data_IF_486818401733
#
_entry.id   IF_486818401733
#
_cell.length_a   1.000
_cell.length_b   1.000
_cell.length_c   1.000
_cell.angle_alpha   90.00
_cell.angle_beta   90.00
_cell.angle_gamma   90.00
#
_symmetry.space_group_name_H-M   'P 1'
#
loop_
_entity.id
_entity.type
_entity.pdbx_description
1 polymer ?
#
# COMPACT_ATOMS: atom_id res chain seq x y z
N UNK A 1 16.71 -10.60 3.05
CA UNK A 1 17.84 -9.99 3.07
C UNK A 1 18.85 -11.10 3.97
N UNK A 2 18.27 -11.49 5.31
CA UNK A 2 18.93 -11.79 6.12
C UNK A 2 19.61 -13.37 5.40
N UNK A 3 18.59 -14.44 5.48
CA UNK A 3 18.42 -15.77 4.37
C UNK A 3 19.00 -15.72 2.96
N UNK A 4 19.48 -14.60 2.76
CA UNK A 4 20.72 -14.44 1.46
C UNK A 4 21.95 -14.18 1.70
N UNK A 5 22.50 -13.63 2.67
CA UNK A 5 23.58 -13.46 3.27
C UNK A 5 24.03 -14.96 4.21
N UNK A 6 22.76 -15.51 4.35
CA UNK A 6 23.16 -17.27 5.25
C UNK A 6 23.90 -17.95 4.12
N UNK A 7 23.23 -17.99 2.33
CA UNK A 7 23.53 -18.42 1.55
C UNK A 7 24.92 -18.56 0.93
N UNK A 8 25.09 -17.33 0.76
CA UNK A 8 26.41 -16.49 0.47
C UNK A 8 27.51 -17.06 1.22
N UNK A 9 26.82 -16.93 2.62
CA UNK A 9 28.60 -17.10 3.52
C UNK A 9 28.95 -18.72 4.02
N UNK A 10 27.60 -19.44 3.51
CA UNK A 10 27.54 -21.21 3.96
C UNK A 10 26.75 -21.43 5.20
N UNK A 11 26.34 -20.36 6.33
CA UNK A 11 25.99 -20.58 7.61
C UNK A 11 24.45 -21.18 7.54
N UNK A 12 24.05 -21.79 8.53
CA UNK A 12 22.93 -22.49 9.03
C UNK A 12 21.88 -21.41 8.87
N UNK A 13 20.05 -21.47 9.29
CA UNK A 13 19.05 -20.41 9.39
C UNK A 13 19.16 -20.17 10.77
N UNK A 14 19.49 -18.91 10.90
CA UNK A 14 19.39 -18.40 12.98
C UNK A 14 17.71 -18.41 13.31
N UNK A 15 17.08 -18.52 12.69
CA UNK A 15 15.74 -18.50 12.61
C UNK A 15 14.57 -19.44 11.85
N UNK A 16 13.33 -19.59 12.51
CA UNK A 16 12.35 -20.33 11.52
C UNK A 16 11.87 -18.88 10.61
N UNK A 17 12.24 -17.24 10.77
CA UNK A 17 11.71 -16.38 9.80
C UNK A 17 12.71 -16.61 8.30
N UNK A 18 13.95 -16.57 9.39
CA UNK A 18 14.91 -16.34 8.00
C UNK A 18 14.86 -18.06 6.88
N UNK A 19 14.35 -19.08 7.62
CA UNK A 19 14.82 -20.36 7.19
C UNK A 19 13.49 -20.15 5.83
N UNK A 20 12.01 -19.42 5.88
CA UNK A 20 10.91 -19.37 5.27
C UNK A 20 11.44 -18.14 4.41
N UNK A 21 11.84 -17.60 4.39
CA UNK A 21 12.47 -16.14 3.72
C UNK A 21 12.78 -16.67 2.04
N UNK A 22 12.18 -15.61 1.63
CA UNK A 22 12.44 -16.15 -0.19
C UNK A 22 14.01 -15.18 -0.19
N UNK A 23 15.27 -15.68 -0.67
CA UNK A 23 16.31 -15.51 -0.83
C UNK A 23 16.23 -14.41 -2.35
N UNK A 24 16.84 -13.41 -1.98
CA UNK A 24 17.11 -12.55 -3.27
C UNK A 24 17.85 -13.24 -4.73
N UNK A 25 17.95 -13.92 -4.80
CA UNK A 25 19.14 -14.60 -5.87
C UNK A 25 18.92 -13.98 -6.82
N UNK A 26 17.40 -13.58 -7.67
CA UNK A 26 17.70 -12.87 -8.52
C UNK A 26 18.26 -11.23 -8.78
N UNK A 27 18.67 -10.87 -7.26
CA UNK A 27 19.33 -9.53 -7.69
C UNK A 27 20.42 -9.58 -7.64
N UNK A 28 21.22 -10.81 -7.36
CA UNK A 28 23.02 -10.96 -7.77
C UNK A 28 23.40 -11.71 -9.26
N UNK A 29 24.12 -11.29 -9.91
CA UNK A 29 24.56 -12.03 -11.18
C UNK A 29 26.15 -12.72 -10.67
N UNK A 30 26.47 -13.51 -11.32
CA UNK A 30 27.86 -14.00 -11.18
C UNK A 30 28.43 -13.31 -11.82
N UNK A 31 28.16 -13.27 -12.92
CA UNK A 31 29.21 -12.32 -13.45
C UNK A 31 28.49 -10.73 -13.24
N UNK A 32 29.97 -9.32 -13.25
CA UNK A 32 29.64 -8.33 -12.73
C UNK A 32 29.42 -7.45 -14.00
N UNK A 33 28.07 -6.85 -13.98
CA UNK A 33 27.63 -6.03 -15.18
C UNK A 33 28.14 -4.37 -14.39
N UNK A 34 29.14 -3.96 -15.31
CA UNK A 34 29.40 -2.46 -14.92
C UNK A 34 28.52 -1.75 -15.44
N UNK A 35 27.76 -1.97 -16.67
CA UNK A 35 26.75 -0.89 -17.10
C UNK A 35 25.93 -0.06 -16.22
N UNK A 36 26.49 0.96 -16.23
CA UNK A 36 25.92 2.39 -15.56
C UNK A 36 23.98 1.83 -15.80
N UNK A 37 23.75 3.03 -14.91
CA UNK A 37 22.07 2.81 -14.89
C UNK A 37 21.39 4.10 -16.23
N UNK A 38 20.69 4.06 -16.62
CA UNK A 38 20.21 5.09 -17.89
C UNK A 38 18.91 5.26 -16.89
N UNK A 39 18.85 6.71 -16.36
CA UNK A 39 17.29 6.94 -16.15
C UNK A 39 16.32 7.18 -16.75
N UNK A 40 15.57 6.45 -17.22
CA UNK A 40 14.57 7.12 -18.31
C UNK A 40 13.66 8.41 -17.77
N UNK A 41 13.53 9.28 -18.52
CA UNK A 41 12.69 10.74 -18.38
C UNK A 41 11.46 10.33 -17.86
N UNK A 42 11.04 11.14 -17.37
CA UNK A 42 9.62 11.03 -16.68
C UNK A 42 8.97 11.29 -18.05
N UNK A 43 7.19 10.71 -18.49
CA UNK A 43 6.60 10.72 -18.76
C UNK A 43 5.50 11.28 -19.21
N UNK A 44 5.50 11.61 -17.89
CA UNK A 44 4.52 12.78 -17.03
C UNK A 44 5.12 14.20 -16.48
N UNK A 45 3.68 15.07 -16.85
CA UNK A 45 4.39 16.38 -16.27
C UNK A 45 4.22 16.34 -14.79
N UNK A 46 5.24 16.16 -14.15
CA UNK A 46 5.49 16.42 -12.94
C UNK A 46 4.91 17.65 -12.03
N UNK A 47 5.07 18.72 -12.95
CA UNK A 47 4.09 19.67 -12.34
C UNK A 47 2.37 19.62 -13.06
N UNK A 48 1.80 19.03 -13.32
CA UNK A 48 0.58 18.86 -13.36
C UNK A 48 -0.14 18.94 -12.62
N UNK A 49 -1.15 19.71 -12.64
CA UNK A 49 -2.11 20.45 -11.35
C UNK A 49 -3.60 19.72 -11.90
N UNK A 50 -4.57 19.03 -10.70
CA UNK A 50 -6.03 19.42 -11.32
C UNK A 50 -6.70 20.81 -11.42
N UNK A 51 -7.24 20.95 -12.67
CA UNK A 51 -7.77 22.43 -12.59
C UNK A 51 -9.13 22.58 -13.09
N UNK A 52 -9.61 21.27 -12.29
CA UNK A 52 -10.89 21.30 -12.57
C UNK A 52 -11.50 22.03 -10.95
N UNK A 53 -12.41 23.23 -11.10
CA UNK A 53 -13.28 23.39 -10.04
C UNK A 53 -14.60 23.05 -9.73
N UNK A 54 -14.60 21.88 -9.06
CA UNK A 54 -15.36 21.45 -8.77
C UNK A 54 -15.78 21.29 -7.03
N UNK A 55 -16.98 20.77 -6.61
CA UNK A 55 -17.58 20.64 -5.48
C UNK A 55 -16.35 20.09 -4.58
N UNK A 56 -15.48 18.87 -4.93
CA UNK A 56 -14.54 18.24 -4.17
C UNK A 56 -12.95 18.78 -3.85
N UNK A 57 -12.92 19.85 -4.82
CA UNK A 57 -11.86 20.72 -4.73
C UNK A 57 -12.12 22.11 -3.85
N UNK A 58 -12.85 22.32 -3.91
CA UNK A 58 -13.40 23.12 -2.38
C UNK A 58 -13.09 22.70 -1.52
N UNK A 59 -14.05 21.57 -0.92
CA UNK A 59 -13.88 20.99 -0.02
C UNK A 59 -12.48 20.30 0.73
N UNK A 60 -11.88 20.14 -0.64
CA UNK A 60 -10.32 19.77 -0.06
C UNK A 60 -9.48 20.48 0.08
N UNK A 61 -9.46 22.15 -0.10
CA UNK A 61 -9.14 23.00 0.23
C UNK A 61 -9.06 23.45 1.47
N UNK A 62 -10.28 22.61 2.50
CA UNK A 62 -10.47 23.30 3.84
C UNK A 62 -9.82 22.52 4.85
N UNK A 63 -8.97 20.95 3.90
CA UNK A 63 -8.24 20.03 4.99
C UNK A 63 -7.30 20.67 5.89
N UNK A 64 -6.69 20.35 6.60
CA UNK A 64 -5.55 20.54 7.56
C UNK A 64 -4.84 19.04 7.09
N UNK A 65 -3.93 19.26 6.16
CA UNK A 65 -2.78 18.08 6.08
C UNK A 65 -1.46 18.95 6.53
N UNK A 66 -0.92 19.54 7.38
CA UNK A 66 -0.32 20.00 8.31
C UNK A 66 0.32 18.90 9.26
N UNK A 67 -0.99 18.00 9.83
CA UNK A 67 -0.65 16.67 10.53
C UNK A 67 -1.27 15.37 9.93
N UNK A 68 -0.31 14.49 10.16
CA UNK A 68 -1.50 12.67 9.65
C UNK A 68 -2.75 13.34 11.03
N UNK A 69 -3.30 12.39 9.91
CA UNK A 69 -4.90 12.55 10.86
C UNK A 69 -5.29 13.63 11.63
N UNK A 70 -5.28 14.50 11.31
CA UNK A 70 -6.19 15.72 11.34
C UNK A 70 -7.64 16.07 10.50
N UNK A 71 -7.76 14.97 9.40
CA UNK A 71 -8.76 15.33 8.18
C UNK A 71 -9.72 14.25 8.79
N UNK A 72 -11.25 14.40 8.94
CA UNK A 72 -12.22 13.91 9.35
C UNK A 72 -12.36 12.44 8.09
N UNK A 73 -11.74 11.54 8.26
CA UNK A 73 -11.68 10.14 7.16
C UNK A 73 -12.94 9.85 6.59
N UNK A 74 -14.50 9.91 7.34
CA UNK A 74 -15.69 10.03 6.10
C UNK A 74 -15.52 10.65 4.77
N UNK A 75 -15.15 12.24 5.44
CA UNK A 75 -15.31 13.24 4.50
C UNK A 75 -13.97 13.54 3.61
N UNK A 76 -12.81 12.96 4.09
CA UNK A 76 -11.49 12.70 3.30
C UNK A 76 -12.27 11.75 1.69
N UNK A 77 -12.84 10.40 2.70
CA UNK A 77 -13.13 9.29 2.00
C UNK A 77 -14.06 9.53 0.79
N UNK A 78 -15.36 10.58 0.91
CA UNK A 78 -16.01 11.25 -0.04
C UNK A 78 -15.31 11.71 -0.81
N UNK A 79 -14.68 12.77 -0.34
CA UNK A 79 -13.77 13.90 -1.79
C UNK A 79 -12.37 12.42 -2.72
N UNK A 80 -12.16 11.58 -2.18
CA UNK A 80 -11.19 10.75 -2.82
C UNK A 80 -11.91 10.11 -3.81
N UNK A 81 -13.10 9.41 -3.31
CA UNK A 81 -14.42 8.44 -4.48
C UNK A 81 -14.87 8.83 -4.99
N UNK A 82 -15.38 10.25 -4.91
CA UNK A 82 -16.21 11.01 -6.21
C UNK A 82 -14.58 11.82 -7.42
N UNK A 83 -13.93 12.33 -6.43
CA UNK A 83 -12.63 12.36 -7.27
C UNK A 83 -12.37 11.63 -7.70
N UNK A 84 -12.20 10.05 -8.12
CA UNK A 84 -12.06 9.30 -8.54
C UNK A 84 -12.18 8.55 -9.90
N UNK A 85 -13.89 8.49 -8.80
CA UNK A 85 -15.07 7.64 -9.84
C UNK A 85 -15.70 8.28 -10.20
N UNK A 86 -15.79 9.76 -10.13
CA UNK A 86 -16.92 10.88 -10.74
C UNK A 86 -18.42 10.73 -10.04
N UNK A 87 -18.62 12.05 -10.33
CA UNK A 87 -19.82 12.94 -9.36
C UNK A 87 -21.38 11.35 -9.30
N UNK A 88 -20.92 11.03 -10.23
CA UNK A 88 -22.02 9.77 -10.76
C UNK A 88 -22.62 8.73 -9.99
N UNK A 89 -21.02 8.17 -9.45
CA UNK A 89 -21.09 6.89 -8.46
C UNK A 89 -21.78 7.26 -7.04
N UNK A 90 -22.52 6.67 -6.70
CA UNK A 90 -22.48 6.86 -5.12
C UNK A 90 -21.74 6.20 -4.28
N UNK A 91 -21.44 6.81 -3.49
CA UNK A 91 -20.65 6.55 -2.26
C UNK A 91 -20.85 5.38 -1.20
N UNK A 92 -20.36 4.19 -1.57
CA UNK A 92 -20.74 3.22 -0.18
C UNK A 92 -21.24 3.50 0.85
N UNK A 93 -22.18 2.84 1.68
CA UNK A 93 -22.02 3.23 2.64
C UNK A 93 -21.34 2.21 3.62
N UNK A 94 -20.75 2.75 4.91
CA UNK A 94 -19.79 2.44 5.58
C UNK A 94 -20.13 0.69 6.06
N UNK A 95 -19.50 -0.12 5.55
CA UNK A 95 -19.97 -1.86 6.09
C UNK A 95 -18.93 -1.90 7.01
N UNK A 96 -20.19 -2.28 8.39
CA UNK A 96 -19.31 -2.93 9.70
C UNK A 96 -20.27 -4.18 9.72
N UNK A 97 -19.08 -5.31 9.58
CA UNK A 97 -19.01 -6.76 10.29
C UNK A 97 -18.76 -6.90 11.42
N UNK A 98 -19.52 -7.68 11.71
CA UNK A 98 -19.26 -8.43 13.13
C UNK A 98 -18.37 -9.58 12.67
N UNK A 99 -17.46 -9.86 13.34
CA UNK A 99 -16.54 -11.25 13.32
C UNK A 99 -17.45 -12.18 14.52
N UNK A 100 -18.30 -13.08 13.77
CA UNK A 100 -19.06 -14.12 14.65
C UNK A 100 -18.56 -15.50 14.92
N UNK A 101 -18.00 -15.80 15.42
CA UNK A 101 -16.95 -17.40 15.44
C UNK A 101 -18.19 -17.86 16.35
N UNK A 102 -18.99 -18.98 15.54
CA UNK A 102 -20.04 -19.73 16.65
C UNK A 102 -19.19 -20.78 17.26
N UNK A 103 -19.77 -20.52 18.51
CA UNK A 103 -19.33 -21.90 19.52
C UNK A 103 -19.83 -22.84 19.19
N UNK A 104 -19.11 -24.13 18.74
CA UNK A 104 -20.21 -25.34 18.71
C UNK A 104 -20.64 -25.77 20.33
N UNK A 105 -21.74 -25.98 20.49
CA UNK A 105 -22.45 -26.23 21.91
C UNK A 105 -21.65 -27.89 22.07
N UNK A 106 -20.98 -28.46 22.64
CA UNK A 106 -20.52 -30.07 23.04
C UNK A 106 -21.90 -30.83 23.32
N UNK A 107 -22.62 -31.55 22.47
CA UNK A 107 -23.94 -32.85 22.92
C UNK A 107 -23.33 -33.13 23.99
N UNK A 108 -24.03 -33.18 24.95
CA UNK A 108 -23.63 -33.82 26.44
C UNK A 108 -24.59 -35.53 26.32
N UNK A 109 -23.36 -36.43 26.10
CA UNK A 109 -23.46 -37.69 26.08
C UNK A 109 -23.91 -38.35 27.16
#
# INVERSE_FOLDING_TARGET
>A
MLRTIELILGIPPMSQYDAAATPMWRSFASTSDSKGFTARPANINLSEKNTAMNEWQRRSEKFDLAKEDAVPDLEFNKVLWHGLKGDHVPFPAPRRAAFFKQTKMADRD
#
